data_IF_223239730539
#
_entry.id   IF_223239730539
#
_cell.length_a   1.000
_cell.length_b   1.000
_cell.length_c   1.000
_cell.angle_alpha   90.00
_cell.angle_beta   90.00
_cell.angle_gamma   90.00
#
_symmetry.space_group_name_H-M   'P 1'
#
loop_
_entity.id
_entity.type
_entity.pdbx_description
1 polymer ?
#
# COMPACT_ATOMS: atom_id res chain seq x y z
N UNK A 1 0.47 -3.01 3.19
CA UNK A 1 -0.07 -3.74 2.57
C UNK A 1 -0.35 -5.20 3.28
N UNK A 2 0.28 -5.63 4.08
CA UNK A 2 -0.11 -7.31 5.07
C UNK A 2 -0.98 -6.74 6.51
N UNK A 3 -0.81 -5.63 6.87
CA UNK A 3 -1.54 -5.22 8.23
C UNK A 3 -2.71 -5.30 8.14
N UNK A 4 -2.98 -5.96 9.42
CA UNK A 4 -4.40 -6.47 10.00
C UNK A 4 -5.23 -5.30 9.82
N UNK A 5 -6.41 -5.37 9.90
CA UNK A 5 -8.07 -3.86 9.87
C UNK A 5 -7.62 -3.29 11.50
N UNK A 6 -7.30 -4.02 11.99
CA UNK A 6 -7.20 -3.77 13.52
C UNK A 6 -6.23 -2.11 13.61
N UNK A 7 -5.55 -3.11 13.01
CA UNK A 7 -3.74 -2.04 13.03
C UNK A 7 -3.72 -1.43 12.01
N UNK A 8 -4.72 -1.06 11.11
CA UNK A 8 -4.43 0.10 10.58
C UNK A 8 -5.99 1.27 10.95
N UNK A 9 -7.38 0.52 11.59
CA UNK A 9 -7.41 1.29 12.17
C UNK A 9 -7.44 2.19 13.78
N UNK A 10 -6.19 1.54 14.45
CA UNK A 10 -5.39 1.68 15.23
C UNK A 10 -4.80 3.21 15.00
N UNK A 11 -4.14 3.32 14.02
CA UNK A 11 -3.23 4.00 13.30
C UNK A 11 -4.09 4.97 12.83
N UNK A 12 -4.78 4.76 12.28
CA UNK A 12 -6.01 5.89 11.25
C UNK A 12 -6.57 7.22 12.64
N UNK A 13 -6.85 6.13 13.63
CA UNK A 13 -7.15 6.92 15.11
C UNK A 13 -6.23 7.57 14.94
N UNK A 14 -5.14 7.22 15.02
CA UNK A 14 -4.26 8.36 16.36
C UNK A 14 -3.96 9.58 14.91
N UNK A 15 -4.07 9.13 14.01
CA UNK A 15 -3.76 10.40 12.44
C UNK A 15 -3.96 11.39 12.85
N UNK A 16 -2.91 12.88 13.07
CA UNK A 16 -3.01 14.18 13.76
C UNK A 16 -3.86 15.32 12.99
N UNK A 17 -4.95 15.11 13.48
CA UNK A 17 -5.89 16.60 12.54
C UNK A 17 -5.69 17.66 13.54
N UNK A 18 -6.57 18.79 12.70
CA UNK A 18 -6.81 20.04 13.34
C UNK A 18 -7.82 19.95 14.49
N UNK A 19 -8.08 20.77 15.22
CA UNK A 19 -9.35 20.90 16.12
C UNK A 19 -10.62 21.95 15.49
N UNK A 20 -10.32 21.90 13.77
CA UNK A 20 -11.52 23.12 13.34
C UNK A 20 -12.53 21.80 12.98
N UNK A 21 -13.62 22.14 14.09
CA UNK A 21 -14.79 21.43 13.73
C UNK A 21 -16.06 21.93 12.36
N UNK A 22 -16.83 20.92 12.05
CA UNK A 22 -17.75 20.97 10.76
C UNK A 22 -17.06 20.42 9.33
N UNK A 23 -17.91 21.31 8.46
CA UNK A 23 -17.29 20.98 7.03
C UNK A 23 -15.71 20.52 6.73
N UNK A 24 -15.63 19.21 6.57
CA UNK A 24 -14.30 18.92 5.47
C UNK A 24 -14.08 19.42 4.56
N UNK A 25 -12.79 19.71 4.66
CA UNK A 25 -12.20 20.61 2.97
C UNK A 25 -10.85 20.59 2.63
N UNK A 26 -10.02 20.63 1.32
CA UNK A 26 -8.60 20.29 1.12
C UNK A 26 -8.05 21.96 1.32
N UNK A 27 -7.60 21.95 2.75
CA UNK A 27 -6.19 22.87 2.88
C UNK A 27 -4.98 22.27 3.43
N UNK A 28 -3.77 22.39 2.57
CA UNK A 28 -2.94 21.60 2.78
C UNK A 28 -1.72 22.43 3.94
N UNK A 29 -2.49 23.62 4.18
CA UNK A 29 -1.69 25.06 4.36
C UNK A 29 -2.00 24.83 5.52
N UNK A 30 -3.50 24.84 6.04
CA UNK A 30 -4.31 25.52 7.25
C UNK A 30 -5.00 24.04 8.36
N UNK A 31 -4.93 22.88 7.35
CA UNK A 31 -5.13 21.74 7.60
C UNK A 31 -4.73 20.84 7.10
N UNK A 32 -3.24 20.86 7.15
CA UNK A 32 -2.77 19.80 6.86
C UNK A 32 -3.18 17.97 7.09
N UNK A 33 -3.00 17.61 8.06
CA UNK A 33 -3.88 16.40 8.61
C UNK A 33 -5.06 16.09 8.21
N UNK A 34 -6.01 17.04 7.68
CA UNK A 34 -7.38 16.61 7.10
C UNK A 34 -7.37 16.23 5.80
N UNK A 35 -5.93 17.57 4.73
CA UNK A 35 -5.94 17.44 3.78
C UNK A 35 -4.68 15.92 3.41
N UNK A 36 -4.14 15.47 4.24
CA UNK A 36 -3.32 14.39 3.91
C UNK A 36 -4.52 13.17 4.12
N UNK A 37 -5.46 12.86 4.91
CA UNK A 37 -6.29 11.96 4.69
C UNK A 37 -7.56 12.21 3.25
N UNK A 38 -7.56 13.21 3.08
CA UNK A 38 -8.57 13.50 1.59
C UNK A 38 -7.52 12.90 0.67
N UNK A 39 -6.42 13.51 0.42
CA UNK A 39 -5.37 12.82 -0.64
C UNK A 39 -5.15 11.26 -0.47
N UNK A 40 -5.22 10.90 0.67
CA UNK A 40 -5.60 9.14 0.80
C UNK A 40 -6.83 8.33 0.16
N UNK A 41 -8.02 9.19 0.69
CA UNK A 41 -9.15 8.63 -0.06
C UNK A 41 -9.00 9.15 -1.73
N UNK A 42 -8.67 10.55 -2.40
CA UNK A 42 -8.37 11.05 -3.71
C UNK A 42 -7.72 9.76 -4.26
N UNK A 43 -6.20 9.22 -3.58
CA UNK A 43 -5.42 8.38 -3.89
C UNK A 43 -5.98 6.67 -4.68
N UNK A 44 -6.74 6.30 -3.42
CA UNK A 44 -7.59 4.90 -3.30
C UNK A 44 -8.52 4.90 -4.37
N UNK A 45 -9.41 6.29 -4.18
CA UNK A 45 -10.58 6.46 -5.24
C UNK A 45 -10.32 6.89 -6.62
N UNK A 46 -8.87 6.77 -7.04
CA UNK A 46 -8.39 7.64 -8.55
C UNK A 46 -9.21 8.73 -8.47
N UNK A 47 -9.91 9.70 -7.41
CA UNK A 47 -11.01 10.92 -8.08
C UNK A 47 -9.88 12.04 -8.01
N UNK A 48 -10.11 13.17 -8.39
CA UNK A 48 -9.82 14.50 -8.12
C UNK A 48 -10.37 14.95 -6.79
N UNK A 49 -9.27 15.72 -6.27
CA UNK A 49 -9.44 16.57 -4.72
C UNK A 49 -10.99 16.97 -4.62
N UNK A 50 -11.23 17.86 -5.76
CA UNK A 50 -12.51 18.51 -5.67
C UNK A 50 -13.59 17.70 -5.33
N UNK A 51 -14.01 16.46 -6.37
CA UNK A 51 -14.71 15.57 -6.37
C UNK A 51 -14.84 14.38 -5.18
N UNK A 52 -13.36 14.33 -4.69
CA UNK A 52 -13.26 14.20 -3.18
C UNK A 52 -13.88 14.58 -2.53
N UNK A 53 -14.08 15.98 -2.39
CA UNK A 53 -14.21 16.95 -1.15
C UNK A 53 -16.03 16.79 -1.00
N UNK A 54 -16.42 16.66 -2.50
CA UNK A 54 -17.39 16.92 -2.85
C UNK A 54 -18.55 15.17 -1.99
N UNK A 55 -17.79 14.27 -2.55
CA UNK A 55 -18.22 12.99 -2.13
C UNK A 55 -17.90 13.09 -0.29
N UNK A 56 -17.15 13.69 -0.04
CA UNK A 56 -17.03 13.65 1.52
C UNK A 56 -17.95 14.93 2.09
N UNK A 57 -19.34 15.41 1.70
CA UNK A 57 -19.69 16.58 2.13
C UNK A 57 -20.70 16.36 3.23
N UNK A 58 -21.37 14.87 3.42
CA UNK A 58 -22.17 14.10 4.33
C UNK A 58 -21.27 13.69 6.14
N UNK A 59 -19.76 14.36 5.70
CA UNK A 59 -18.90 14.16 6.81
C UNK A 59 -18.69 14.89 7.36
N UNK A 60 -19.40 15.02 9.08
CA UNK A 60 -19.66 16.47 9.97
C UNK A 60 -18.51 16.37 10.65
N UNK A 61 -17.88 15.03 11.04
CA UNK A 61 -16.36 15.18 11.77
C UNK A 61 -15.25 14.03 11.18
N UNK A 62 -13.71 14.56 11.91
CA UNK A 62 -12.84 13.83 12.15
C UNK A 62 -12.98 12.44 12.30
N UNK A 63 -14.16 11.96 13.21
CA UNK A 63 -14.10 10.77 13.76
C UNK A 63 -14.53 9.84 12.33
N UNK A 64 -15.38 10.32 11.28
CA UNK A 64 -16.29 9.98 10.96
C UNK A 64 -15.37 9.76 9.44
N UNK A 65 -14.51 10.82 8.92
CA UNK A 65 -13.01 10.99 8.33
C UNK A 65 -12.41 9.38 8.34
N UNK A 66 -12.11 9.70 9.53
CA UNK A 66 -11.02 8.22 9.92
C UNK A 66 -11.47 7.43 9.52
N UNK A 67 -12.80 6.77 10.36
CA UNK A 67 -13.09 5.63 9.89
C UNK A 67 -13.73 5.53 8.37
N UNK A 68 -13.95 6.42 7.31
CA UNK A 68 -14.31 5.88 6.33
C UNK A 68 -13.03 5.93 5.38
N UNK A 69 -11.87 6.49 5.85
CA UNK A 69 -10.40 6.52 5.17
C UNK A 69 -10.13 5.01 5.86
N UNK A 70 -10.55 4.37 6.96
CA UNK A 70 -10.20 3.09 7.14
C UNK A 70 -10.89 2.12 6.58
N UNK A 71 -11.58 2.54 6.48
CA UNK A 71 -12.61 1.27 5.72
C UNK A 71 -12.24 1.53 4.06
N UNK A 72 -11.84 2.26 3.60
CA UNK A 72 -11.55 2.50 2.36
C UNK A 72 -10.14 1.36 2.18
N UNK A 73 -9.09 1.81 3.32
CA UNK A 73 -8.10 1.08 2.96
C UNK A 73 -8.14 -0.16 3.28
N UNK A 74 -8.95 -0.63 4.23
CA UNK A 74 -8.91 -2.00 4.17
C UNK A 74 -9.71 -2.55 3.37
N UNK A 75 -10.47 -2.24 2.62
CA UNK A 75 -11.04 -2.93 1.57
C UNK A 75 -10.22 -3.35 0.09
N UNK A 76 -9.57 -2.08 -0.05
CA UNK A 76 -8.28 -1.76 -1.00
C UNK A 76 -7.28 -3.07 -1.01
N UNK A 77 -6.77 -3.63 0.33
CA UNK A 77 -5.92 -4.46 0.63
C UNK A 77 -6.39 -5.51 1.10
N UNK A 78 -7.93 -5.85 0.98
CA UNK A 78 -8.45 -7.30 1.46
C UNK A 78 -7.96 -8.46 0.36
N UNK A 79 -7.93 -8.24 -1.03
CA UNK A 79 -7.52 -9.28 -1.48
C UNK A 79 -6.13 -9.46 -1.39
N UNK A 80 -5.31 -8.48 -2.03
CA UNK A 80 -3.82 -8.62 -1.12
C UNK A 80 -3.20 -9.44 -0.06
N UNK A 81 -4.00 -9.01 1.26
CA UNK A 81 -3.85 -9.42 2.51
C UNK A 81 -4.46 -11.01 1.75
N UNK A 82 -5.16 -11.75 1.47
CA UNK A 82 -6.00 -12.80 1.21
C UNK A 82 -5.20 -13.92 0.27
N UNK A 83 -4.68 -13.13 -0.50
CA UNK A 83 -3.47 -13.51 -1.09
C UNK A 83 -2.29 -14.19 -0.43
N UNK A 84 -1.58 -13.07 -0.22
CA UNK A 84 -0.43 -13.70 1.03
C UNK A 84 -0.81 -14.39 2.16
N UNK A 85 -1.78 -14.43 2.80
CA UNK A 85 -1.97 -15.28 3.66
C UNK A 85 -2.08 -16.88 3.68
N UNK A 86 -2.74 -17.25 1.75
CA UNK A 86 -2.47 -18.09 1.31
C UNK A 86 -1.96 -18.67 0.49
N UNK A 87 -0.41 -17.48 0.01
CA UNK A 87 0.68 -18.50 -0.19
C UNK A 87 1.64 -18.67 0.96
N UNK A 88 1.43 -17.75 1.78
CA UNK A 88 2.21 -18.04 3.36
C UNK A 88 1.80 -19.31 3.80
N UNK A 89 0.50 -19.63 3.35
CA UNK A 89 0.05 -21.55 3.98
C UNK A 89 0.65 -22.74 3.46
N UNK A 90 1.26 -22.21 2.02
CA UNK A 90 2.01 -23.11 1.05
C UNK A 90 3.12 -22.67 1.09
N UNK A 91 4.22 -22.95 2.02
CA UNK A 91 5.61 -22.77 2.21
C UNK A 91 6.71 -23.70 0.65
N UNK A 92 6.10 -24.92 0.65
CA UNK A 92 6.45 -25.41 -0.33
C UNK A 92 6.53 -25.32 -1.50
N UNK A 93 5.14 -24.43 -2.38
CA UNK A 93 5.02 -23.82 -3.28
C UNK A 93 6.13 -22.51 -3.20
N UNK A 94 6.22 -21.91 -2.59
CA UNK A 94 7.00 -20.76 -2.70
C UNK A 94 8.79 -21.39 -3.10
N UNK A 95 8.84 -22.40 -2.10
CA UNK A 95 10.41 -23.10 -1.99
C UNK A 95 10.64 -23.59 -3.64
N UNK A 96 9.50 -23.98 -3.72
CA UNK A 96 9.31 -24.55 -6.10
C UNK A 96 9.25 -23.22 -6.76
N UNK A 97 8.92 -21.85 -6.26
CA UNK A 97 9.24 -21.02 -7.18
C UNK A 97 10.76 -20.26 -7.21
N UNK A 98 10.89 -20.24 -5.62
CA UNK A 98 12.55 -19.77 -5.40
C UNK A 98 13.59 -20.57 -5.80
N UNK A 99 13.63 -21.89 -6.23
CA UNK A 99 14.20 -22.90 -6.81
C UNK A 99 14.46 -22.91 -8.76
N UNK A 100 13.47 -22.59 -9.35
CA UNK A 100 12.77 -22.01 -10.68
C UNK A 100 13.67 -20.97 -11.00
N UNK A 101 13.36 -19.76 -10.08
CA UNK A 101 14.15 -18.57 -10.17
C UNK A 101 15.74 -18.82 -10.11
N UNK A 102 16.15 -19.65 -8.98
CA UNK A 102 17.63 -20.18 -8.56
C UNK A 102 18.20 -20.74 -9.96
N UNK A 103 17.37 -21.39 -10.56
CA UNK A 103 18.03 -22.05 -11.94
C UNK A 103 18.03 -21.14 -12.86
N UNK A 104 17.06 -20.63 -13.34
CA UNK A 104 17.22 -19.16 -14.22
C UNK A 104 17.99 -18.56 -13.95
N UNK A 105 18.36 -18.14 -13.24
CA UNK A 105 19.64 -17.02 -12.70
C UNK A 105 20.93 -17.77 -12.56
N UNK A 106 21.03 -18.97 -12.28
CA UNK A 106 22.15 -19.31 -12.45
C UNK A 106 22.17 -19.84 -13.91
N UNK A 107 21.68 -19.82 -14.26
CA UNK A 107 22.14 -20.43 -16.26
C UNK A 107 22.55 -18.81 -16.58
N UNK A 108 22.11 -17.86 -16.68
CA UNK A 108 22.29 -16.54 -16.85
C UNK A 108 23.69 -16.22 -16.49
N UNK A 109 23.85 -16.23 -15.10
CA UNK A 109 25.19 -16.22 -14.23
C UNK A 109 26.63 -16.91 -14.94
N UNK A 110 26.01 -18.38 -15.14
CA UNK A 110 26.72 -18.90 -15.43
C UNK A 110 27.57 -18.71 -17.12
N UNK A 111 26.66 -18.08 -17.90
CA UNK A 111 26.95 -17.82 -19.11
C UNK A 111 27.59 -16.77 -19.19
N UNK A 112 27.47 -16.00 -18.27
CA UNK A 112 28.41 -14.31 -17.78
C UNK A 112 29.59 -14.81 -17.56
N UNK A 113 29.70 -15.54 -16.71
CA UNK A 113 30.78 -15.94 -16.00
C UNK A 113 31.92 -16.68 -16.72
N UNK A 114 31.39 -17.60 -18.09
CA UNK A 114 32.20 -18.59 -18.30
C UNK A 114 32.69 -17.47 -20.10
N UNK A 115 32.13 -16.41 -20.50
CA UNK A 115 32.63 -15.13 -21.26
C UNK A 115 33.73 -14.19 -20.74
N UNK A 116 33.49 -13.45 -19.27
CA UNK A 116 34.44 -13.48 -18.78
C UNK A 116 35.72 -14.21 -18.72
N UNK A 117 35.52 -15.41 -18.08
CA UNK A 117 36.42 -16.45 -17.95
C UNK A 117 38.11 -16.39 -19.38
N UNK A 118 36.89 -16.23 -20.88
CA UNK A 118 37.09 -16.22 -22.02
C UNK A 118 38.10 -15.30 -21.94
N UNK A 119 37.43 -13.81 -21.43
CA UNK A 119 38.37 -12.63 -21.92
C UNK A 119 39.17 -12.82 -20.70
N UNK A 120 39.39 -12.82 -20.12
CA UNK A 120 40.68 -12.39 -18.79
C UNK A 120 41.52 -13.55 -18.75
N UNK A 121 41.85 -14.52 -20.27
CA UNK A 121 42.50 -15.91 -20.26
C UNK A 121 42.45 -16.95 -18.81
N UNK A 122 41.39 -16.42 -18.12
CA UNK A 122 41.49 -17.95 -17.29
C UNK A 122 40.36 -19.02 -17.28
N UNK A 123 40.50 -19.67 -18.17
CA UNK A 123 39.65 -20.71 -18.82
C UNK A 123 41.02 -22.09 -19.40
#
# INVERSE_FOLDING_TARGET
MTESPESIAKKIRKAQTDSIQGKIYFDPENRPGVSNLINIISGLTQKSIDDTVKDLEWIQDHKQLKDHVTDLIVEEFSESRHTFNQLMGDLAHIDRICQQGTEKARAIASQNIRDIKKLTGLD
#
